data_IF_072987958624
#
_entry.id   IF_072987958624
#
_cell.length_a   1.000
_cell.length_b   1.000
_cell.length_c   1.000
_cell.angle_alpha   90.00
_cell.angle_beta   90.00
_cell.angle_gamma   90.00
#
_symmetry.space_group_name_H-M   'P 1'
#
loop_
_entity.id
_entity.type
_entity.pdbx_description
1 polymer ?
#
# COMPACT_ATOMS: atom_id res chain seq x y z
N UNK A 1 3.61 13.17 21.86
CA UNK A 1 4.34 12.10 21.14
C UNK A 1 3.93 13.12 19.28
N UNK A 2 4.70 12.22 18.34
CA UNK A 2 4.79 12.44 17.13
C UNK A 2 4.99 11.12 15.96
N UNK A 3 4.09 11.04 15.41
CA UNK A 3 3.60 10.45 14.32
C UNK A 3 5.08 10.77 13.81
N UNK A 4 5.79 9.56 12.56
CA UNK A 4 7.27 10.34 11.46
C UNK A 4 6.94 9.20 10.53
N UNK A 5 6.56 9.38 9.23
CA UNK A 5 6.49 8.70 7.66
C UNK A 5 7.28 9.02 6.90
N UNK A 6 8.33 8.08 6.26
CA UNK A 6 9.17 8.63 5.16
C UNK A 6 10.59 7.03 5.37
N UNK A 7 10.30 6.68 6.18
CA UNK A 7 11.28 5.65 6.20
C UNK A 7 12.81 5.89 6.11
N UNK A 8 13.74 5.07 6.03
CA UNK A 8 15.26 6.00 6.06
C UNK A 8 15.31 6.46 4.57
N UNK A 9 15.07 6.61 3.99
CA UNK A 9 15.00 7.89 3.13
C UNK A 9 14.19 9.26 3.51
N UNK A 10 13.21 9.36 4.51
CA UNK A 10 12.70 10.01 5.07
C UNK A 10 13.26 10.55 6.09
N UNK A 11 13.81 9.77 6.75
CA UNK A 11 14.80 10.49 7.99
C UNK A 11 15.55 11.19 7.51
N UNK A 12 16.65 10.34 6.14
CA UNK A 12 17.75 11.03 5.73
C UNK A 12 17.29 12.82 4.85
N UNK A 13 16.28 12.58 4.18
CA UNK A 13 15.83 13.97 3.07
C UNK A 13 14.70 14.37 3.63
N UNK A 14 14.12 14.34 4.28
CA UNK A 14 12.62 15.17 5.13
C UNK A 14 11.63 13.77 5.64
N UNK A 15 11.34 13.59 6.71
CA UNK A 15 9.79 12.90 6.98
C UNK A 15 8.74 13.71 6.76
N UNK A 16 7.80 12.99 6.59
CA UNK A 16 6.17 13.28 7.19
C UNK A 16 5.95 13.59 8.34
N UNK A 17 5.42 14.61 9.52
CA UNK A 17 5.57 14.92 10.60
C UNK A 17 4.00 14.74 11.19
N UNK A 18 3.34 14.10 12.42
CA UNK A 18 2.46 14.15 12.76
C UNK A 18 2.83 14.57 14.38
N UNK A 19 3.15 15.71 14.62
CA UNK A 19 3.42 16.22 16.13
C UNK A 19 1.64 15.62 16.82
N UNK A 20 1.89 15.55 18.05
CA UNK A 20 0.68 15.31 19.15
C UNK A 20 1.09 15.74 20.59
N UNK A 21 0.08 16.26 21.70
CA UNK A 21 0.90 16.69 22.21
C UNK A 21 -0.05 18.26 22.86
N UNK A 22 0.66 18.96 23.77
CA UNK A 22 0.01 20.28 23.91
C UNK A 22 0.46 21.20 22.91
N UNK A 23 -0.75 21.92 22.31
CA UNK A 23 -0.12 23.30 21.80
C UNK A 23 1.43 23.67 21.85
N UNK A 24 1.32 24.28 23.31
CA UNK A 24 2.21 24.98 23.82
C UNK A 24 3.70 24.49 23.68
N UNK A 25 3.11 22.79 23.89
CA UNK A 25 5.01 22.18 23.76
C UNK A 25 5.13 21.96 22.15
N UNK A 26 4.46 22.32 21.13
CA UNK A 26 4.38 22.11 20.51
C UNK A 26 5.27 23.22 19.40
N UNK A 27 4.20 24.35 20.38
CA UNK A 27 4.94 25.81 19.67
C UNK A 27 6.75 25.69 20.16
N UNK A 28 7.18 24.88 21.03
CA UNK A 28 8.83 25.16 21.51
C UNK A 28 9.63 24.01 20.17
N UNK A 29 9.00 23.26 19.43
CA UNK A 29 9.56 22.35 18.46
C UNK A 29 9.44 22.81 16.89
N UNK A 30 8.28 23.86 16.91
CA UNK A 30 7.55 24.07 15.82
C UNK A 30 8.62 24.51 14.65
N UNK A 31 9.73 25.46 14.48
CA UNK A 31 10.72 25.94 13.80
C UNK A 31 11.35 24.92 13.79
N UNK A 32 12.08 23.71 14.36
CA UNK A 32 12.78 22.84 13.74
C UNK A 32 12.31 21.78 13.33
N UNK A 33 10.44 21.34 13.63
CA UNK A 33 10.28 20.32 12.81
C UNK A 33 9.58 20.57 11.55
N UNK A 34 9.31 21.99 11.40
CA UNK A 34 9.11 22.59 10.07
C UNK A 34 10.77 22.50 8.80
N UNK A 35 11.42 22.83 9.84
CA UNK A 35 12.93 22.67 8.59
C UNK A 35 13.07 21.20 8.36
N UNK A 36 12.91 20.07 9.44
CA UNK A 36 13.44 19.01 8.96
C UNK A 36 12.42 17.78 8.32
N UNK A 37 11.16 18.49 8.32
CA UNK A 37 9.85 17.80 7.26
C UNK A 37 10.37 18.07 5.58
N UNK A 38 9.67 16.56 5.04
CA UNK A 38 9.89 17.10 3.98
C UNK A 38 9.54 18.33 3.30
N UNK A 39 10.14 18.71 2.04
CA UNK A 39 9.37 20.15 1.75
C UNK A 39 8.51 19.66 0.18
N UNK A 40 7.86 20.27 -0.09
CA UNK A 40 6.81 19.93 -1.14
C UNK A 40 6.70 21.53 -1.43
N UNK A 41 6.05 21.22 -2.47
CA UNK A 41 5.03 22.55 -3.73
C UNK A 41 4.39 23.62 -2.38
N UNK A 42 3.18 22.82 -1.54
CA UNK A 42 2.25 23.23 -0.61
C UNK A 42 2.84 23.94 0.49
N UNK A 43 3.97 23.15 0.75
CA UNK A 43 5.27 23.63 2.10
C UNK A 43 5.67 22.57 3.20
N UNK A 44 6.06 22.98 3.96
CA UNK A 44 6.38 21.88 4.37
C UNK A 44 5.65 20.21 5.13
N UNK A 45 6.01 19.32 4.51
CA UNK A 45 5.03 17.99 5.35
C UNK A 45 4.77 17.69 6.91
N UNK A 46 4.55 18.62 7.33
CA UNK A 46 4.66 18.82 9.62
C UNK A 46 2.96 20.01 9.63
N UNK A 47 2.15 19.22 10.94
CA UNK A 47 1.13 19.92 10.58
C UNK A 47 0.76 19.09 12.54
N UNK A 48 0.43 20.46 13.37
CA UNK A 48 0.04 19.79 14.47
C UNK A 48 -1.49 19.18 14.24
N UNK A 49 -1.63 17.80 14.76
CA UNK A 49 -2.46 16.92 14.60
C UNK A 49 -3.37 17.30 16.49
N UNK A 50 -3.22 18.05 17.17
CA UNK A 50 -3.72 17.73 18.05
C UNK A 50 -3.61 17.03 19.58
N UNK A 51 -4.14 17.48 20.92
CA UNK A 51 -3.69 16.86 21.91
C UNK A 51 -3.30 15.25 22.30
N UNK A 52 -2.30 14.85 23.24
CA UNK A 52 -2.09 13.27 23.58
C UNK A 52 -1.43 12.91 22.59
N UNK A 53 -1.82 11.54 21.93
CA UNK A 53 -1.24 10.86 21.32
C UNK A 53 -1.69 11.23 19.80
N UNK A 54 -2.60 12.07 19.26
CA UNK A 54 -3.20 12.61 18.16
C UNK A 54 -2.16 11.87 16.98
N UNK A 55 -1.09 12.65 17.12
CA UNK A 55 -0.02 12.35 15.77
C UNK A 55 0.46 10.91 15.68
N UNK A 56 0.20 10.07 16.75
CA UNK A 56 0.73 8.54 16.82
C UNK A 56 -0.37 8.06 16.30
N UNK A 57 -1.66 8.55 16.93
CA UNK A 57 -2.61 7.80 16.33
C UNK A 57 -3.17 8.46 14.78
N UNK A 58 -2.89 9.71 14.13
CA UNK A 58 -2.77 9.52 12.55
C UNK A 58 -1.91 8.59 11.96
N UNK A 59 -0.34 8.67 12.71
CA UNK A 59 0.04 7.66 11.90
C UNK A 59 -0.32 6.19 11.68
N UNK A 60 -0.72 6.16 13.27
CA UNK A 60 -1.25 4.71 12.89
C UNK A 60 -2.40 4.16 11.68
N UNK A 61 -3.02 5.36 11.87
CA UNK A 61 -3.82 4.99 10.94
C UNK A 61 -3.74 5.21 9.07
N UNK A 62 -2.74 5.73 9.06
CA UNK A 62 -2.04 6.10 7.63
C UNK A 62 -1.49 4.67 7.23
N UNK A 63 -0.68 3.96 8.32
CA UNK A 63 -0.05 2.94 8.21
C UNK A 63 -1.45 1.70 7.46
N UNK A 64 -2.23 2.11 8.55
CA UNK A 64 -3.77 1.27 8.05
C UNK A 64 -3.92 1.67 6.20
N UNK A 65 -4.62 2.83 6.00
CA UNK A 65 -4.47 2.94 4.46
C UNK A 65 -3.39 2.49 3.66
N UNK A 66 -2.30 2.63 3.73
CA UNK A 66 -1.34 1.95 2.92
C UNK A 66 -1.48 0.22 3.01
N UNK A 67 -1.76 -0.36 3.69
CA UNK A 67 -2.22 -1.46 4.23
C UNK A 67 -3.60 -1.80 2.66
N UNK A 68 -4.10 -1.07 2.78
CA UNK A 68 -4.95 -1.42 1.73
C UNK A 68 -4.70 -1.05 0.57
N UNK A 69 -3.84 0.23 0.33
CA UNK A 69 -3.13 0.72 -0.93
C UNK A 69 -2.04 -0.50 -1.46
N UNK A 70 -1.44 -1.29 -0.84
CA UNK A 70 -0.25 -2.05 -0.89
C UNK A 70 -1.39 -3.37 -1.49
N UNK A 71 -2.08 -3.76 -0.96
CA UNK A 71 -2.99 -4.99 -1.44
C UNK A 71 -3.91 -4.43 -2.92
N UNK A 72 -4.48 -3.68 -2.72
CA UNK A 72 -5.17 -3.36 -3.82
C UNK A 72 -3.82 -2.87 -5.09
N UNK A 73 -2.80 -2.62 -4.88
CA UNK A 73 -2.38 -2.76 -6.03
C UNK A 73 -1.25 -4.28 -6.47
N UNK A 74 -1.42 -4.85 -5.34
CA UNK A 74 -1.50 -6.48 -5.26
C UNK A 74 -1.90 -6.87 -6.12
N UNK A 75 -3.43 -6.60 -5.50
CA UNK A 75 -4.55 -7.37 -6.86
C UNK A 75 -4.66 -6.80 -8.13
N UNK A 76 -4.53 -5.70 -8.58
CA UNK A 76 -4.05 -4.92 -9.83
C UNK A 76 -3.28 -5.81 -10.45
N UNK A 77 -1.85 -5.98 -10.09
CA UNK A 77 -0.49 -6.71 -10.63
C UNK A 77 -1.51 -8.09 -10.97
N UNK A 78 -1.75 -8.89 -10.20
CA UNK A 78 -2.36 -10.31 -10.48
C UNK A 78 -3.46 -10.23 -11.50
N UNK A 79 -4.33 -9.77 -11.53
CA UNK A 79 -5.52 -9.67 -12.49
C UNK A 79 -4.47 -8.77 -14.10
N UNK A 80 -4.07 -8.33 -14.29
CA UNK A 80 -3.33 -7.57 -15.41
C UNK A 80 -2.06 -9.01 -15.57
N UNK A 81 -1.72 -9.76 -14.70
CA UNK A 81 -0.25 -10.08 -14.95
C UNK A 81 -1.05 -12.12 -15.67
N UNK A 82 -2.36 -12.70 -14.63
CA UNK A 82 -2.78 -13.71 -14.75
C UNK A 82 -3.73 -13.89 -15.53
N UNK A 83 -4.84 -12.90 -15.69
CA UNK A 83 -5.37 -12.70 -16.76
C UNK A 83 -5.22 -12.27 -17.72
N UNK A 84 -4.81 -10.66 -18.04
CA UNK A 84 -4.27 -10.21 -18.93
C UNK A 84 -2.87 -10.68 -20.05
N UNK A 85 -2.11 -11.42 -18.77
CA UNK A 85 -0.75 -12.05 -19.55
C UNK A 85 0.01 -10.91 -19.61
N UNK A 86 0.15 -9.87 -19.28
CA UNK A 86 1.08 -8.90 -19.04
C UNK A 86 2.55 -9.53 -18.56
N UNK A 87 3.78 -8.64 -19.46
CA UNK A 87 5.08 -9.02 -19.02
C UNK A 87 5.30 -7.69 -17.78
N UNK A 88 6.59 -8.24 -17.08
CA UNK A 88 6.80 -7.08 -15.83
C UNK A 88 7.44 -5.64 -16.78
N UNK A 89 7.29 -5.31 -18.58
CA UNK A 89 7.42 -4.64 -19.08
C UNK A 89 6.17 -3.75 -19.54
N UNK A 90 5.40 -4.32 -19.54
CA UNK A 90 3.55 -3.55 -20.41
C UNK A 90 3.40 -3.52 -18.66
N UNK A 91 3.88 -4.29 -17.31
CA UNK A 91 3.29 -3.71 -16.02
C UNK A 91 4.06 -2.36 -16.25
N UNK A 92 5.01 -2.22 -15.64
CA UNK A 92 5.84 -1.66 -16.15
C UNK A 92 5.60 0.30 -16.43
N UNK A 93 4.92 -0.21 -17.75
CA UNK A 93 4.55 0.92 -18.55
C UNK A 93 3.26 1.09 -18.09
N UNK A 94 2.25 0.33 -18.14
CA UNK A 94 1.00 0.48 -17.19
C UNK A 94 1.06 1.78 -16.02
N UNK A 95 1.88 1.24 -15.31
CA UNK A 95 1.73 2.06 -13.40
C UNK A 95 2.75 3.26 -14.15
N UNK A 96 3.52 3.55 -14.83
CA UNK A 96 4.27 4.51 -15.08
C UNK A 96 3.55 5.39 -15.91
N UNK A 97 2.04 4.93 -16.91
CA UNK A 97 1.45 5.82 -17.37
C UNK A 97 0.15 6.15 -16.07
N UNK A 98 -0.32 5.44 -15.31
CA UNK A 98 -0.95 5.46 -14.25
C UNK A 98 -0.68 6.64 -13.41
N UNK A 99 0.46 6.37 -13.24
CA UNK A 99 1.31 7.55 -12.15
C UNK A 99 1.60 9.04 -12.66
N UNK A 100 0.74 9.35 -13.80
CA UNK A 100 0.82 10.73 -14.36
C UNK A 100 -0.74 11.32 -14.64
N UNK A 101 -1.55 10.35 -14.10
CA UNK A 101 -2.86 10.69 -13.92
C UNK A 101 -3.67 10.85 -12.06
N UNK A 102 -4.84 10.32 -12.05
CA UNK A 102 -5.40 10.45 -10.98
C UNK A 102 -4.76 9.15 -9.74
N UNK A 103 -3.88 8.45 -10.06
CA UNK A 103 -2.93 7.67 -9.63
C UNK A 103 -1.90 7.90 -8.75
N UNK A 104 -1.68 9.01 -9.49
CA UNK A 104 -0.11 9.58 -9.23
C UNK A 104 -0.29 9.68 -7.37
N UNK A 105 0.72 8.68 -7.17
CA UNK A 105 1.26 8.46 -5.40
C UNK A 105 2.62 8.04 -5.80
N UNK A 106 3.08 8.06 -4.85
CA UNK A 106 4.38 7.00 -4.19
C UNK A 106 4.52 5.70 -4.25
N UNK A 107 3.37 5.61 -4.00
CA UNK A 107 3.38 3.61 -3.80
C UNK A 107 2.90 3.27 -5.63
N UNK A 108 2.36 4.04 -6.23
CA UNK A 108 2.22 3.93 -7.75
C UNK A 108 3.53 4.40 -9.07
N UNK A 109 4.37 5.10 -8.46
CA UNK A 109 5.52 5.05 -9.06
C UNK A 109 6.84 4.48 -8.66
N UNK A 110 6.85 3.95 -7.32
CA UNK A 110 8.15 2.74 -7.06
C UNK A 110 7.11 1.92 -7.36
N UNK A 111 6.47 1.05 -7.46
CA UNK A 111 5.71 -0.05 -8.29
C UNK A 111 5.79 0.27 -9.48
N UNK A 112 6.03 1.23 -10.63
CA UNK A 112 6.44 1.17 -11.76
C UNK A 112 7.71 0.73 -12.19
N UNK A 113 8.93 1.32 -10.66
CA UNK A 113 9.80 0.94 -10.72
C UNK A 113 10.32 -0.59 -10.38
N UNK A 114 9.72 -0.92 -9.46
CA UNK A 114 10.11 -2.65 -9.00
C UNK A 114 10.07 -4.04 -10.26
N UNK A 115 9.18 -3.27 -11.42
CA UNK A 115 8.61 -4.13 -12.62
C UNK A 115 10.35 -3.80 -13.50
N UNK A 116 10.48 -2.97 -13.19
CA UNK A 116 11.75 -2.63 -14.38
C UNK A 116 13.05 -3.27 -13.62
N UNK A 117 13.11 -3.57 -12.74
CA UNK A 117 14.71 -4.05 -11.86
C UNK A 117 15.08 -5.35 -12.05
N UNK A 118 15.99 -5.62 -13.00
CA UNK A 118 17.09 -6.63 -13.49
C UNK A 118 17.24 -7.79 -12.35
N UNK A 119 16.82 -8.62 -12.37
CA UNK A 119 17.83 -9.92 -11.80
C UNK A 119 19.41 -9.35 -10.98
N UNK A 120 20.06 -9.76 -10.71
CA UNK A 120 21.09 -9.39 -10.22
C UNK A 120 22.22 -10.92 -10.01
N UNK A 121 21.44 -11.55 -10.05
CA UNK A 121 21.74 -12.74 -10.15
C UNK A 121 21.58 -13.81 -11.76
N UNK A 122 20.52 -13.70 -12.36
CA UNK A 122 20.23 -14.45 -13.51
C UNK A 122 19.58 -13.14 -14.46
N UNK A 123 18.72 -14.09 -15.33
CA UNK A 123 18.08 -13.77 -16.12
C UNK A 123 16.40 -13.41 -15.72
N UNK A 124 15.97 -12.16 -16.59
CA UNK A 124 14.54 -11.65 -15.95
C UNK A 124 14.57 -10.58 -14.84
N UNK A 125 13.57 -10.59 -14.38
CA UNK A 125 13.43 -9.28 -13.11
C UNK A 125 13.15 -9.55 -12.00
N UNK A 126 14.13 -9.07 -11.06
CA UNK A 126 13.36 -9.17 -9.55
C UNK A 126 12.24 -9.46 -8.87
N UNK A 127 11.40 -9.15 -9.69
CA UNK A 127 10.00 -8.76 -8.56
C UNK A 127 9.48 -10.57 -9.14
N UNK A 128 10.31 -11.18 -9.97
CA UNK A 128 9.41 -12.61 -10.01
C UNK A 128 10.33 -13.96 -9.30
N UNK A 129 11.60 -13.32 -8.68
CA UNK A 129 12.78 -13.72 -7.69
C UNK A 129 12.19 -13.87 -6.18
N UNK A 130 11.01 -12.81 -5.92
CA UNK A 130 10.99 -12.36 -4.55
C UNK A 130 10.37 -13.54 -4.11
N UNK A 131 10.56 -13.36 -2.38
CA UNK A 131 9.72 -14.88 -1.97
C UNK A 131 8.67 -14.13 -2.00
N UNK A 132 7.17 -14.64 -2.39
CA UNK A 132 5.99 -14.76 -1.97
C UNK A 132 5.63 -15.10 -0.55
N UNK A 133 6.42 -14.09 0.33
CA UNK A 133 5.51 -14.33 1.53
C UNK A 133 5.76 -13.06 2.24
N UNK A 134 4.80 -12.27 2.64
CA UNK A 134 4.70 -10.72 3.53
C UNK A 134 4.93 -11.07 5.11
N UNK A 135 5.40 -10.33 5.61
CA UNK A 135 5.19 -9.73 6.74
C UNK A 135 4.33 -8.84 7.29
N UNK A 136 4.38 -8.24 8.69
CA UNK A 136 3.40 -7.08 9.19
C UNK A 136 4.08 -6.59 11.06
N UNK A 137 4.15 -5.59 10.74
CA UNK A 137 4.86 -4.48 11.98
C UNK A 137 4.05 -4.62 12.85
N UNK A 138 2.84 -4.59 12.75
CA UNK A 138 1.73 -4.53 13.75
C UNK A 138 0.81 -3.02 13.86
N UNK A 139 1.34 -2.19 13.10
CA UNK A 139 0.39 -0.66 12.81
C UNK A 139 -0.94 -1.49 11.97
N UNK A 140 -0.95 -2.12 11.01
CA UNK A 140 -2.23 -2.64 10.17
C UNK A 140 -3.40 -3.24 11.12
N UNK A 141 -2.52 -3.53 12.22
CA UNK A 141 -3.50 -4.72 13.28
C UNK A 141 -3.90 -3.44 14.12
N UNK A 142 -3.52 -2.64 14.80
CA UNK A 142 -3.85 -2.04 15.35
C UNK A 142 -4.83 -0.86 14.95
N UNK A 143 -4.85 -0.61 13.50
CA UNK A 143 -5.95 0.70 13.02
C UNK A 143 -6.93 -0.78 12.92
N UNK A 144 -7.18 -1.76 12.64
CA UNK A 144 -8.44 -2.70 12.47
C UNK A 144 -8.68 -2.46 14.15
N UNK A 145 -8.05 -2.85 14.75
CA UNK A 145 -8.87 -2.68 16.22
C UNK A 145 -9.26 -1.56 16.73
N UNK A 146 -8.69 -0.70 16.62
CA UNK A 146 -9.14 0.71 16.79
C UNK A 146 -10.47 0.75 15.90
N UNK A 147 -10.66 0.50 14.62
CA UNK A 147 -11.83 0.80 13.97
C UNK A 147 -13.21 -0.42 14.80
N UNK A 148 -12.47 -1.12 15.27
CA UNK A 148 -13.31 -1.86 16.01
C UNK A 148 -14.20 -1.29 17.06
N UNK A 149 -13.12 -1.09 18.26
CA UNK A 149 -13.18 -0.33 19.11
C UNK A 149 -14.44 0.94 19.10
N UNK A 150 -14.19 1.56 17.99
CA UNK A 150 -14.79 2.90 17.71
C UNK A 150 -15.91 2.35 16.84
N UNK A 151 -16.35 1.21 16.57
CA UNK A 151 -17.63 0.78 15.92
C UNK A 151 -17.79 0.89 14.33
N UNK A 152 -16.62 1.48 13.72
CA UNK A 152 -16.39 2.07 12.14
C UNK A 152 -16.02 0.53 11.52
N UNK A 153 -16.58 1.03 10.33
CA UNK A 153 -16.51 0.14 9.39
C UNK A 153 -15.45 0.25 8.29
N UNK A 154 -14.53 -0.84 8.59
CA UNK A 154 -13.30 -0.28 7.83
C UNK A 154 -12.81 -1.53 6.65
N UNK A 155 -13.54 -2.09 5.71
CA UNK A 155 -13.63 -3.50 5.59
C UNK A 155 -12.29 -4.19 4.54
N UNK A 156 -12.02 -2.96 3.42
CA UNK A 156 -10.58 -2.67 2.94
C UNK A 156 -9.69 -2.92 3.92
N UNK A 157 -9.58 -2.16 4.20
CA UNK A 157 -8.31 -2.39 5.61
C UNK A 157 -7.85 -3.66 6.21
N UNK A 158 -9.22 -3.70 6.68
CA UNK A 158 -9.04 -4.77 7.63
C UNK A 158 -8.76 -6.44 6.98
N UNK A 159 -9.73 -6.46 5.57
CA UNK A 159 -9.30 -7.63 4.38
C UNK A 159 -7.80 -7.86 4.08
N UNK A 160 -7.20 -6.15 3.88
CA UNK A 160 -5.53 -6.55 3.61
C UNK A 160 -5.04 -6.27 4.74
N UNK A 161 -5.02 -6.62 5.99
CA UNK A 161 -4.61 -7.19 7.15
C UNK A 161 -4.57 -8.68 7.08
N UNK A 162 -5.69 -9.30 7.20
CA UNK A 162 -6.20 -11.07 6.58
C UNK A 162 -5.16 -11.32 5.42
N UNK A 163 -4.84 -10.66 4.66
CA UNK A 163 -4.09 -11.14 3.29
C UNK A 163 -3.00 -11.31 3.51
N UNK A 164 -2.36 -10.42 4.38
CA UNK A 164 -0.87 -10.52 5.26
C UNK A 164 -0.90 -11.70 6.01
N UNK A 165 -1.73 -12.18 6.57
CA UNK A 165 -1.99 -13.04 7.84
C UNK A 165 -1.80 -14.43 6.53
N UNK A 166 -2.58 -14.20 5.67
CA UNK A 166 -2.71 -15.73 4.48
C UNK A 166 -1.38 -15.80 3.80
N UNK A 167 -0.94 -14.46 3.72
CA UNK A 167 0.54 -14.40 3.22
C UNK A 167 1.64 -14.88 3.84
N UNK A 168 1.84 -14.71 4.90
CA UNK A 168 2.43 -15.61 5.72
C UNK A 168 2.77 -16.98 5.95
N UNK A 169 1.72 -17.63 5.64
CA UNK A 169 1.00 -18.75 5.77
C UNK A 169 1.85 -19.71 4.34
N UNK A 170 2.65 -19.42 3.75
CA UNK A 170 3.26 -20.06 2.30
C UNK A 170 3.24 -21.10 2.80
N UNK A 171 3.72 -22.27 3.38
CA UNK A 171 3.60 -24.01 3.45
C UNK A 171 2.43 -24.26 3.44
N UNK A 172 1.48 -23.55 4.09
CA UNK A 172 -0.26 -23.99 4.25
C UNK A 172 -1.06 -23.73 2.31
N UNK A 173 -0.29 -22.45 2.03
CA UNK A 173 -1.02 -21.81 0.64
C UNK A 173 -0.34 -23.18 -0.61
N UNK A 174 1.04 -23.57 -0.14
CA UNK A 174 1.37 -24.07 -1.09
C UNK A 174 0.77 -25.74 -1.44
N UNK A 175 0.69 -26.48 0.17
CA UNK A 175 -0.20 -27.33 0.48
C UNK A 175 -1.76 -27.34 0.15
N UNK A 176 -2.10 -26.21 0.28
CA UNK A 176 -3.68 -26.85 -0.04
C UNK A 176 -4.23 -26.12 -1.46
N UNK A 177 -2.82 -25.81 -2.57
CA UNK A 177 -2.85 -25.23 -3.70
C UNK A 177 -2.34 -27.11 -4.23
N UNK A 178 -1.81 -27.67 -4.03
CA UNK A 178 -2.12 -29.00 -4.44
C UNK A 178 -3.49 -29.73 -4.22
N UNK A 179 -3.88 -29.60 -3.37
CA UNK A 179 -5.12 -30.10 -2.90
C UNK A 179 -6.35 -29.65 -3.99
N UNK A 180 -6.49 -28.14 -3.73
CA UNK A 180 -7.34 -27.85 -5.18
C UNK A 180 -7.20 -28.13 -6.91
N UNK A 181 -5.99 -28.11 -6.92
CA UNK A 181 -5.38 -28.48 -8.31
C UNK A 181 -5.96 -30.07 -8.52
N UNK A 182 -5.80 -30.95 -7.74
CA UNK A 182 -6.15 -32.40 -7.48
C UNK A 182 -7.50 -32.68 -7.36
N UNK A 183 -8.18 -31.79 -6.64
CA UNK A 183 -9.93 -31.76 -6.81
C UNK A 183 -10.34 -30.71 -8.22
N UNK A 184 -9.78 -30.01 -9.30
CA UNK A 184 -10.56 -29.94 -10.74
C UNK A 184 -10.43 -28.15 -10.38
N UNK A 185 -10.07 -27.58 -9.13
CA UNK A 185 -10.38 -26.37 -8.69
C UNK A 185 -9.19 -25.50 -8.95
N UNK A 186 -8.28 -25.78 -9.92
CA UNK A 186 -6.94 -25.31 -10.03
C UNK A 186 -7.22 -24.24 -11.97
N UNK A 187 -6.76 -23.39 -12.07
CA UNK A 187 -6.54 -22.50 -13.66
C UNK A 187 -7.90 -22.78 -14.49
N UNK A 188 -8.31 -22.14 -14.03
CA UNK A 188 -10.03 -21.39 -15.10
C UNK A 188 -9.61 -20.20 -15.43
N UNK A 189 -8.58 -19.54 -15.44
CA UNK A 189 -8.08 -18.20 -15.91
C UNK A 189 -7.01 -18.89 -17.45
N UNK A 190 -6.71 -19.55 -17.87
CA UNK A 190 -6.44 -19.97 -19.30
C UNK A 190 -7.13 -19.60 -20.49
N UNK A 191 -7.81 -19.60 -20.05
CA UNK A 191 -8.88 -19.70 -21.42
C UNK A 191 -9.44 -18.46 -21.82
N UNK A 192 -9.47 -17.17 -20.66
CA UNK A 192 -10.26 -16.13 -21.34
C UNK A 192 -9.39 -15.20 -22.35
N UNK A 193 -9.78 -15.11 -23.80
CA UNK A 193 -9.57 -13.66 -24.09
C UNK A 193 -9.96 -12.97 -23.75
N UNK A 194 -9.09 -11.96 -23.32
CA UNK A 194 -9.18 -10.84 -22.83
C UNK A 194 -8.84 -9.38 -24.10
N UNK A 195 -9.59 -8.29 -24.19
CA UNK A 195 -8.75 -6.98 -24.40
C UNK A 195 -8.04 -6.44 -23.64
N UNK A 196 -6.54 -6.73 -23.51
CA UNK A 196 -5.60 -6.10 -22.86
C UNK A 196 -5.43 -4.90 -22.59
N UNK A 197 -6.27 -3.79 -24.06
CA UNK A 197 -6.04 -2.34 -23.72
C UNK A 197 -7.46 -1.62 -22.59
N UNK A 198 -7.97 -2.57 -22.71
CA UNK A 198 -9.24 -2.51 -22.06
C UNK A 198 -9.29 -2.72 -20.90
N UNK A 199 -8.71 -4.22 -20.37
CA UNK A 199 -8.26 -4.45 -19.07
C UNK A 199 -7.81 -3.82 -18.61
N UNK A 200 -6.32 -3.16 -18.83
CA UNK A 200 -5.66 -2.26 -18.15
C UNK A 200 -6.15 -0.99 -17.86
N UNK A 201 -7.38 -0.64 -18.50
CA UNK A 201 -8.11 0.96 -18.48
C UNK A 201 -9.14 0.56 -17.28
N UNK A 202 -9.68 -0.31 -17.37
CA UNK A 202 -10.29 -1.24 -16.02
C UNK A 202 -10.39 -1.46 -15.03
N UNK A 203 -9.01 -2.16 -14.79
CA UNK A 203 -8.05 -2.30 -13.65
C UNK A 203 -7.39 -0.80 -12.89
N UNK A 204 -7.32 -0.10 -13.68
CA UNK A 204 -7.18 1.84 -13.82
C UNK A 204 -8.03 2.38 -12.84
N UNK A 205 -9.29 2.39 -12.91
CA UNK A 205 -10.70 2.62 -12.82
C UNK A 205 -11.02 1.68 -11.69
N UNK A 206 -11.17 0.95 -11.37
CA UNK A 206 -11.23 -0.05 -10.28
C UNK A 206 -10.19 0.20 -8.99
N UNK A 207 -8.57 0.41 -9.18
CA UNK A 207 -7.68 0.71 -8.07
C UNK A 207 -7.87 2.08 -7.86
N UNK A 208 -8.33 2.94 -8.77
CA UNK A 208 -8.81 3.85 -8.05
C UNK A 208 -9.84 4.16 -7.09
N UNK A 209 -10.52 3.53 -7.59
CA UNK A 209 -12.04 3.72 -7.15
C UNK A 209 -12.09 2.31 -5.51
N UNK A 210 -11.27 1.64 -5.40
CA UNK A 210 -10.75 0.92 -4.27
C UNK A 210 -9.66 1.55 -3.50
N UNK A 211 -8.95 2.47 -3.92
CA UNK A 211 -8.05 3.41 -3.09
C UNK A 211 -8.82 4.76 -2.66
N UNK A 212 -10.60 4.99 -2.84
CA UNK A 212 -11.03 5.97 -2.10
C UNK A 212 -11.52 5.88 -1.22
N UNK A 213 -12.14 4.36 -1.10
CA UNK A 213 -12.89 3.53 -0.71
C UNK A 213 -11.72 3.32 0.82
N UNK A 214 -10.24 2.67 0.65
CA UNK A 214 -9.65 2.71 1.41
C UNK A 214 -9.26 4.20 2.44
N UNK A 215 -9.02 4.95 1.72
CA UNK A 215 -8.63 6.44 2.27
C UNK A 215 -10.07 6.97 2.63
N UNK A 216 -11.43 6.52 2.76
CA UNK A 216 -12.85 7.03 3.28
C UNK A 216 -12.74 6.47 4.77
N UNK A 217 -12.39 5.24 4.42
CA UNK A 217 -12.75 4.53 5.92
C UNK A 217 -11.15 5.05 6.89
N UNK A 218 -10.24 4.87 6.42
CA UNK A 218 -8.75 5.69 7.34
C UNK A 218 -9.44 6.97 7.89
N UNK A 219 -9.74 7.68 7.04
CA UNK A 219 -10.58 9.25 7.63
C UNK A 219 -11.94 9.53 8.18
N UNK A 220 -12.42 7.67 8.34
CA UNK A 220 -13.38 8.16 9.13
C UNK A 220 -13.13 7.74 10.95
N UNK A 221 -11.72 7.29 10.65
CA UNK A 221 -11.84 6.24 11.56
C UNK A 221 -10.75 7.39 12.84
N UNK A 222 -10.37 8.71 12.05
CA UNK A 222 -9.81 9.63 12.39
C UNK A 222 -10.80 11.26 13.12
#
# INVERSE_FOLDING_TARGET
GMGVSGGEEGARYGPSLMPGGTIEAYKYIEDIVVKIAAQVNDGPCVTYIGDGGAGNFVKMVHNGIEYGDMQLIAEAYDVLKSVGGLTNQELCSAFTEWNKGELESFLIEITSYIFAVPDDKGDGELVDKILDKTGMKGTGKWTVQQAAELSIAAPTIAASLDSRFLSGLKEERESASKVFKEAGLGDIISTINVDKEQLINDVRKALYASKICSYAQGMNII
#
